data_IF_420229363399
#
_entry.id   IF_420229363399
#
_cell.length_a   1.000
_cell.length_b   1.000
_cell.length_c   1.000
_cell.angle_alpha   90.00
_cell.angle_beta   90.00
_cell.angle_gamma   90.00
#
_symmetry.space_group_name_H-M   'P 1'
#
loop_
_entity.id
_entity.type
_entity.pdbx_description
1 polymer ?
#
# COMPACT_ATOMS: atom_id res chain seq x y z
N UNK A 1 -1.81 -5.14 0.88
CA UNK A 1 -0.99 -4.57 2.79
C UNK A 1 -1.84 -3.70 2.97
N UNK A 2 -2.10 -3.70 4.50
CA UNK A 2 -3.00 -2.72 5.21
C UNK A 2 -2.15 -2.06 6.27
N UNK A 3 -1.52 -0.86 5.88
CA UNK A 3 -1.44 -0.14 6.83
C UNK A 3 -2.28 0.81 7.49
N UNK A 4 -1.27 1.09 8.59
CA UNK A 4 -1.57 2.60 9.53
C UNK A 4 -1.24 3.58 8.88
N UNK A 5 0.38 3.33 8.74
CA UNK A 5 1.43 4.48 8.04
C UNK A 5 1.80 3.90 6.52
N UNK A 6 2.37 5.28 6.05
CA UNK A 6 2.87 4.75 4.57
C UNK A 6 3.79 3.30 4.75
N UNK A 7 3.45 2.67 3.53
CA UNK A 7 4.57 1.17 3.32
C UNK A 7 5.66 1.74 3.46
N UNK A 8 6.61 1.05 3.93
CA UNK A 8 8.03 0.98 4.13
C UNK A 8 8.89 -0.47 3.42
N UNK A 9 9.89 -0.02 3.12
CA UNK A 9 10.84 -0.81 2.65
C UNK A 9 11.09 -1.56 1.33
N UNK A 10 11.76 -2.40 0.87
CA UNK A 10 11.77 -2.45 -0.59
C UNK A 10 10.71 -3.17 -2.05
N UNK A 11 9.89 -3.66 -0.78
CA UNK A 11 8.58 -4.54 -1.79
C UNK A 11 7.86 -3.58 -1.80
N UNK A 12 7.46 -2.60 -1.12
CA UNK A 12 6.53 -1.50 -0.45
C UNK A 12 6.45 -0.06 -1.95
N UNK A 13 8.00 -0.06 -1.86
CA UNK A 13 8.90 1.01 -3.02
C UNK A 13 8.57 0.32 -4.18
N UNK A 14 8.82 -0.92 -4.52
CA UNK A 14 8.38 -1.47 -5.85
C UNK A 14 7.44 -1.54 -6.16
N UNK A 15 5.75 -1.93 -5.30
CA UNK A 15 5.03 -2.24 -5.36
C UNK A 15 4.14 -0.50 -6.04
N UNK A 16 5.06 0.36 -4.75
CA UNK A 16 4.36 2.10 -5.26
C UNK A 16 4.83 2.47 -6.55
N UNK A 17 6.11 1.78 -7.12
CA UNK A 17 6.79 2.40 -8.76
C UNK A 17 5.14 1.82 -9.52
N UNK A 18 4.84 0.38 -9.50
CA UNK A 18 4.39 0.24 -10.42
C UNK A 18 2.70 0.80 -10.46
N UNK A 19 2.45 0.92 -9.01
CA UNK A 19 1.13 1.59 -8.97
C UNK A 19 1.51 3.51 -9.56
N UNK A 20 1.97 3.62 -9.65
CA UNK A 20 2.51 5.15 -10.67
C UNK A 20 2.38 4.80 -12.33
N UNK A 21 2.59 3.36 -12.33
CA UNK A 21 2.39 3.03 -14.21
C UNK A 21 1.06 2.92 -14.56
N UNK A 22 0.39 4.09 -13.69
CA UNK A 22 -0.96 4.10 -14.94
C UNK A 22 -0.62 4.29 -16.56
N UNK A 23 -0.12 4.69 -17.06
CA UNK A 23 0.95 4.81 -17.88
C UNK A 23 1.15 3.13 -18.63
N UNK A 24 0.95 1.95 -17.44
CA UNK A 24 1.02 0.98 -18.22
C UNK A 24 -0.22 0.31 -19.14
N UNK A 25 -1.38 0.66 -18.62
CA UNK A 25 -2.41 0.10 -19.28
C UNK A 25 -2.68 0.86 -20.25
N UNK A 26 -1.63 2.35 -20.63
CA UNK A 26 -1.95 3.83 -21.48
C UNK A 26 -1.10 2.61 -22.33
N UNK A 27 0.14 2.20 -21.86
CA UNK A 27 1.36 1.85 -22.57
C UNK A 27 0.50 0.77 -23.06
N UNK A 28 -0.15 -0.90 -22.70
CA UNK A 28 -1.01 -1.56 -23.29
C UNK A 28 -1.71 -1.03 -24.88
N UNK A 29 -2.61 -0.42 -24.20
CA UNK A 29 -3.38 0.31 -25.42
C UNK A 29 -2.61 0.58 -26.29
N UNK A 30 -1.76 1.45 -26.29
CA UNK A 30 -0.97 2.08 -27.89
C UNK A 30 -0.40 0.99 -28.05
N UNK A 31 0.52 0.33 -26.84
CA UNK A 31 1.50 -0.77 -27.95
C UNK A 31 0.42 -1.78 -28.92
N UNK A 32 -0.61 -2.02 -27.74
CA UNK A 32 -1.63 -3.05 -28.94
C UNK A 32 -2.07 -2.56 -30.38
N UNK A 33 -2.67 -1.08 -30.37
CA UNK A 33 -3.20 -0.53 -31.59
C UNK A 33 -2.31 -0.42 -32.52
N UNK A 34 -0.81 -0.37 -32.05
CA UNK A 34 0.04 0.34 -32.87
C UNK A 34 0.82 -0.95 -33.61
N UNK A 35 0.42 -2.04 -33.03
CA UNK A 35 1.02 -3.71 -33.29
C UNK A 35 0.12 -4.02 -34.52
N UNK A 36 -1.18 -3.36 -34.25
CA UNK A 36 -2.65 -3.75 -34.87
C UNK A 36 -2.98 -2.91 -36.19
N UNK A 37 -2.10 -1.47 -35.98
CA UNK A 37 -2.17 -0.79 -37.46
C UNK A 37 -1.19 -1.06 -38.38
N UNK A 38 -0.54 -1.66 -38.50
CA UNK A 38 0.66 -1.82 -39.66
C UNK A 38 0.42 -3.26 -40.26
N UNK A 39 0.02 -2.57 -41.57
CA UNK A 39 -0.60 -3.92 -42.85
C UNK A 39 0.87 -4.51 -43.12
N UNK A 40 1.00 -5.70 -43.26
CA UNK A 40 1.81 -6.42 -44.12
C UNK A 40 3.05 -7.19 -43.54
N UNK A 41 3.06 -7.19 -41.69
CA UNK A 41 3.93 -8.00 -40.78
C UNK A 41 3.47 -9.60 -40.87
N UNK A 42 4.24 -10.38 -41.03
CA UNK A 42 4.18 -12.36 -41.12
C UNK A 42 4.08 -12.48 -39.62
N UNK A 43 3.34 -13.75 -39.74
CA UNK A 43 3.10 -14.57 -38.46
C UNK A 43 4.46 -14.67 -37.37
N UNK A 44 5.22 -14.15 -37.77
CA UNK A 44 6.97 -14.62 -37.28
C UNK A 44 7.08 -13.09 -36.43
N UNK A 45 7.15 -12.35 -36.79
CA UNK A 45 6.92 -10.98 -36.18
C UNK A 45 5.65 -10.63 -35.20
N UNK A 46 4.75 -10.95 -35.69
CA UNK A 46 3.61 -11.26 -34.18
C UNK A 46 3.91 -12.09 -33.24
N UNK A 47 4.87 -13.22 -33.80
CA UNK A 47 4.93 -13.94 -32.72
C UNK A 47 6.26 -13.35 -31.52
N UNK A 48 7.20 -12.80 -32.22
CA UNK A 48 8.15 -12.24 -31.85
C UNK A 48 7.77 -10.67 -30.59
N UNK A 49 6.83 -10.01 -31.33
CA UNK A 49 6.45 -9.09 -30.50
C UNK A 49 5.49 -9.26 -29.27
N UNK A 50 5.32 -10.27 -29.60
CA UNK A 50 3.96 -10.88 -28.31
C UNK A 50 5.04 -11.20 -27.50
N UNK A 51 5.94 -12.67 -27.53
CA UNK A 51 7.45 -12.70 -26.95
C UNK A 51 7.80 -11.46 -26.11
N UNK A 52 7.91 -10.42 -26.88
CA UNK A 52 8.75 -9.04 -26.43
C UNK A 52 7.85 -8.56 -25.33
N UNK A 53 6.70 -8.55 -25.60
CA UNK A 53 5.15 -7.67 -24.88
C UNK A 53 5.10 -8.88 -23.61
N UNK A 54 5.20 -10.08 -23.97
CA UNK A 54 5.48 -10.73 -22.80
C UNK A 54 6.32 -10.89 -21.74
N UNK A 55 7.46 -10.96 -22.09
CA UNK A 55 8.81 -10.75 -21.51
C UNK A 55 8.96 -9.78 -20.35
N UNK A 56 8.60 -8.31 -21.28
CA UNK A 56 8.37 -7.09 -20.84
C UNK A 56 7.26 -6.52 -19.79
N UNK A 57 6.01 -7.33 -19.79
CA UNK A 57 5.28 -7.31 -18.87
C UNK A 57 5.66 -8.62 -17.84
N UNK A 58 6.03 -9.53 -18.28
CA UNK A 58 6.55 -10.88 -16.86
C UNK A 58 7.84 -9.81 -15.99
N UNK A 59 8.66 -9.03 -16.72
CA UNK A 59 9.54 -8.28 -15.94
C UNK A 59 9.03 -7.33 -14.99
N UNK A 60 8.07 -6.28 -15.50
CA UNK A 60 7.24 -4.84 -15.00
C UNK A 60 6.19 -5.32 -13.98
N UNK A 61 5.54 -6.88 -14.49
CA UNK A 61 4.46 -6.80 -13.01
C UNK A 61 5.04 -7.48 -12.18
N UNK A 62 4.14 -7.44 -10.97
CA UNK A 62 4.31 -7.80 -9.99
C UNK A 62 3.70 -9.38 -10.11
N UNK A 63 3.13 -10.27 -10.33
CA UNK A 63 2.76 -11.16 -10.87
C UNK A 63 3.74 -12.15 -11.39
N UNK A 64 4.62 -11.48 -11.55
CA UNK A 64 6.13 -12.40 -12.09
C UNK A 64 6.46 -12.93 -11.09
N UNK A 65 7.22 -12.76 -9.72
CA UNK A 65 7.55 -13.04 -8.97
C UNK A 65 6.88 -13.89 -8.04
N UNK A 66 5.21 -13.75 -8.00
CA UNK A 66 4.26 -14.65 -7.99
C UNK A 66 4.10 -15.86 -8.31
N UNK A 67 4.29 -15.53 -9.62
CA UNK A 67 4.07 -16.89 -10.36
C UNK A 67 5.41 -17.38 -10.30
N UNK A 68 6.63 -17.40 -9.95
CA UNK A 68 7.61 -18.15 -9.51
C UNK A 68 7.80 -19.04 -8.02
N UNK A 69 6.99 -18.36 -7.50
CA UNK A 69 6.60 -18.76 -6.17
C UNK A 69 5.41 -20.01 -5.92
N UNK A 70 5.30 -19.94 -7.40
CA UNK A 70 3.89 -21.16 -7.63
C UNK A 70 2.45 -21.06 -7.51
N UNK A 71 2.01 -19.33 -7.13
CA UNK A 71 0.88 -18.90 -7.24
C UNK A 71 0.77 -18.38 -8.49
N UNK A 72 -0.83 -18.74 -8.45
CA UNK A 72 -1.50 -17.70 -9.83
C UNK A 72 -2.15 -16.34 -9.55
N UNK A 73 -1.41 -15.26 -10.18
CA UNK A 73 -1.76 -14.10 -9.99
C UNK A 73 -2.58 -13.50 -10.76
N UNK A 74 -4.28 -12.79 -10.09
CA UNK A 74 -4.99 -12.46 -10.56
C UNK A 74 -4.90 -10.53 -10.25
N UNK A 75 -4.49 -9.69 -10.95
CA UNK A 75 -4.73 -8.31 -10.38
C UNK A 75 -4.15 -7.18 -11.99
N UNK A 76 -4.28 -6.26 -11.72
CA UNK A 76 -4.57 -5.38 -10.83
C UNK A 76 -6.38 -5.16 -11.33
N UNK A 77 -7.01 -5.25 -9.75
CA UNK A 77 -8.61 -5.23 -9.95
C UNK A 77 -8.83 -3.94 -9.28
N UNK A 78 -9.60 -3.01 -9.58
CA UNK A 78 -10.66 -2.14 -8.70
C UNK A 78 -11.31 -2.52 -7.64
N UNK A 79 -10.72 -2.56 -6.59
CA UNK A 79 -11.86 -2.72 -5.52
C UNK A 79 -12.53 -2.41 -5.27
N UNK A 80 -12.80 -0.69 -5.32
CA UNK A 80 -14.12 -0.19 -5.23
C UNK A 80 -15.16 -0.49 -6.39
N UNK A 81 -14.70 -0.90 -7.89
CA UNK A 81 -15.50 -2.03 -8.55
C UNK A 81 -16.15 -2.91 -8.01
N UNK A 82 -17.05 -3.39 -7.50
CA UNK A 82 -17.80 -4.53 -7.11
C UNK A 82 -18.18 -5.15 -7.94
N UNK A 83 -18.35 -5.54 -9.49
CA UNK A 83 -18.71 -6.37 -10.54
C UNK A 83 -17.04 -6.42 -10.85
N UNK A 84 -16.26 -5.77 -11.26
CA UNK A 84 -15.04 -6.68 -11.33
C UNK A 84 -14.77 -6.86 -10.36
N UNK A 85 -14.53 -7.12 -8.95
CA UNK A 85 -14.13 -7.87 -7.91
C UNK A 85 -14.79 -8.96 -8.21
N UNK A 86 -16.09 -8.96 -7.91
CA UNK A 86 -16.96 -10.61 -8.24
C UNK A 86 -16.40 -11.65 -9.65
N UNK A 87 -15.91 -10.70 -10.82
CA UNK A 87 -15.65 -11.22 -11.53
C UNK A 87 -14.17 -12.47 -11.52
N UNK A 88 -13.29 -10.72 -10.75
CA UNK A 88 -11.64 -11.49 -10.70
C UNK A 88 -12.05 -12.77 -9.95
N UNK A 89 -12.99 -12.97 -8.63
CA UNK A 89 -13.07 -14.07 -8.00
C UNK A 89 -13.25 -15.63 -8.27
N UNK A 90 -14.59 -15.19 -9.35
CA UNK A 90 -15.10 -16.17 -10.23
C UNK A 90 -14.28 -16.58 -11.32
N UNK A 91 -12.83 -15.69 -11.60
CA UNK A 91 -11.87 -16.49 -12.36
C UNK A 91 -11.27 -17.22 -11.69
N UNK A 92 -10.83 -16.47 -10.64
CA UNK A 92 -10.04 -17.39 -9.44
C UNK A 92 -10.57 -18.83 -9.15
N UNK A 93 -11.52 -18.61 -8.91
CA UNK A 93 -12.07 -20.33 -8.53
C UNK A 93 -12.18 -20.79 -9.18
N UNK A 94 -12.03 -20.82 -10.71
CA UNK A 94 -11.82 -21.72 -11.89
C UNK A 94 -10.13 -22.48 -11.88
N UNK A 95 -9.63 -21.92 -10.93
CA UNK A 95 -8.18 -22.24 -11.19
C UNK A 95 -7.85 -23.40 -9.80
N UNK A 96 -7.43 -24.61 -10.56
CA UNK A 96 -7.51 -25.79 -9.85
C UNK A 96 -6.29 -26.36 -9.26
N UNK A 97 -4.96 -25.68 -9.83
CA UNK A 97 -3.41 -26.20 -9.85
C UNK A 97 -2.71 -25.19 -9.46
N UNK A 98 -3.17 -24.36 -7.89
CA UNK A 98 -2.50 -24.15 -7.01
C UNK A 98 -3.34 -23.04 -6.27
N UNK A 99 -2.51 -22.04 -5.49
CA UNK A 99 -3.19 -21.28 -4.39
C UNK A 99 -3.45 -19.70 -5.37
N UNK A 100 -4.47 -18.83 -5.20
CA UNK A 100 -4.18 -17.93 -6.26
C UNK A 100 -4.43 -16.37 -5.42
N UNK A 101 -3.67 -15.63 -6.02
CA UNK A 101 -3.65 -13.92 -5.43
C UNK A 101 -4.32 -13.46 -6.21
N UNK A 102 -5.73 -12.96 -5.45
CA UNK A 102 -6.49 -11.79 -6.68
C UNK A 102 -6.10 -10.10 -5.69
N UNK A 103 -5.49 -9.64 -6.59
CA UNK A 103 -4.80 -8.23 -6.22
C UNK A 103 -5.36 -6.90 -6.38
N UNK A 104 -6.48 -6.81 -5.08
CA UNK A 104 -7.52 -5.72 -5.70
C UNK A 104 -6.92 -4.32 -4.92
N UNK A 105 -6.99 -3.10 -5.46
CA UNK A 105 -6.20 -1.63 -5.75
C UNK A 105 -7.70 -1.44 -4.61
N UNK A 106 -7.67 -0.34 -3.77
CA UNK A 106 -8.47 0.01 -2.92
C UNK A 106 -8.12 1.33 -2.39
N UNK A 107 -8.70 2.37 -2.31
CA UNK A 107 -8.31 3.61 -1.18
C UNK A 107 -9.15 3.79 0.23
N UNK A 108 -8.25 3.56 0.78
CA UNK A 108 -8.93 3.76 2.22
C UNK A 108 -9.44 4.89 2.59
N UNK A 109 -10.88 4.93 3.40
CA UNK A 109 -11.61 5.62 3.35
C UNK A 109 -12.63 5.83 2.13
N UNK A 110 -12.47 5.45 1.20
CA UNK A 110 -12.62 5.68 0.37
C UNK A 110 -14.37 6.02 0.08
N UNK A 111 -14.87 7.59 -0.78
CA UNK A 111 -16.61 7.64 -0.45
C UNK A 111 -17.05 8.79 0.94
N UNK A 112 -15.94 8.57 1.81
CA UNK A 112 -15.73 10.05 2.58
C UNK A 112 -14.76 11.13 2.60
N UNK A 113 -15.12 11.84 1.94
CA UNK A 113 -14.07 13.18 1.58
C UNK A 113 -13.33 13.14 2.97
N UNK A 114 -13.50 12.81 4.41
CA UNK A 114 -12.28 13.47 5.21
C UNK A 114 -11.44 12.58 5.83
N UNK A 115 -11.82 10.76 5.51
CA UNK A 115 -10.91 9.23 5.85
C UNK A 115 -10.27 9.81 4.39
N UNK A 116 -10.94 10.22 3.69
CA UNK A 116 -9.44 9.99 1.79
C UNK A 116 -8.80 11.06 2.21
N UNK A 117 -8.57 12.22 2.57
CA UNK A 117 -7.92 12.82 2.92
C UNK A 117 -6.75 12.61 4.00
N UNK A 118 -7.03 11.86 5.25
CA UNK A 118 -6.78 11.58 6.59
C UNK A 118 -7.09 10.13 7.09
N UNK A 119 -7.07 9.13 6.69
CA UNK A 119 -7.16 7.98 6.73
C UNK A 119 -6.76 7.65 7.57
N UNK A 120 -5.19 7.92 8.44
CA UNK A 120 -4.78 7.62 9.49
C UNK A 120 -5.72 7.98 10.86
N UNK A 121 -6.32 9.48 10.66
CA UNK A 121 -6.86 10.25 12.16
C UNK A 121 -8.23 9.00 11.74
N UNK A 122 -8.57 8.27 11.09
CA UNK A 122 -10.35 7.63 10.84
C UNK A 122 -9.62 6.20 11.01
N UNK A 123 -8.51 5.61 11.56
CA UNK A 123 -8.46 4.26 11.52
C UNK A 123 -8.89 3.94 12.24
N UNK A 124 -8.90 4.48 13.75
CA UNK A 124 -9.59 3.82 14.90
C UNK A 124 -10.15 5.09 15.49
N UNK A 125 -11.11 5.48 15.04
CA UNK A 125 -12.04 7.08 15.36
C UNK A 125 -12.88 6.81 16.82
N UNK A 126 -13.17 7.80 17.89
CA UNK A 126 -14.21 7.98 18.04
C UNK A 126 -15.26 8.75 17.83
N UNK A 127 -16.15 8.93 18.35
CA UNK A 127 -17.72 9.41 17.81
C UNK A 127 -16.66 10.94 17.49
N UNK A 128 -17.75 11.41 15.98
CA UNK A 128 -17.31 13.01 15.80
C UNK A 128 -18.14 13.49 14.57
N UNK A 129 -18.27 14.51 14.41
CA UNK A 129 -19.47 15.41 13.59
C UNK A 129 -19.11 14.51 12.23
N UNK A 130 -20.29 14.08 11.24
CA UNK A 130 -19.95 14.12 9.78
C UNK A 130 -19.74 14.57 8.72
N UNK A 131 -20.07 16.18 9.44
CA UNK A 131 -19.80 17.68 8.49
C UNK A 131 -18.80 18.09 8.72
N UNK A 132 -18.29 18.03 9.85
CA UNK A 132 -16.76 18.60 9.51
C UNK A 132 -15.67 17.97 10.39
N UNK A 133 -15.78 16.60 10.26
CA UNK A 133 -15.05 15.53 10.77
C UNK A 133 -14.15 15.62 12.19
N UNK A 134 -14.82 16.46 12.64
CA UNK A 134 -14.21 16.52 14.05
C UNK A 134 -14.80 15.82 14.82
N UNK A 135 -13.67 15.47 15.82
CA UNK A 135 -14.29 14.60 17.45
C UNK A 135 -15.23 15.43 18.42
N UNK A 136 -16.34 14.81 18.48
CA UNK A 136 -17.36 15.27 19.33
C UNK A 136 -17.59 14.80 20.78
N UNK A 137 -16.53 14.22 21.06
CA UNK A 137 -15.91 13.83 22.35
C UNK A 137 -14.47 14.49 23.02
N UNK A 138 -14.34 15.97 23.61
CA UNK A 138 -13.35 16.02 24.43
C UNK A 138 -13.21 15.60 25.59
N UNK A 139 -12.95 14.63 25.78
CA UNK A 139 -12.74 13.94 27.56
C UNK A 139 -11.26 14.42 27.30
N UNK A 140 -11.22 15.44 28.23
CA UNK A 140 -10.05 16.30 28.66
C UNK A 140 -9.84 15.43 30.03
N UNK A 141 -8.59 14.32 29.75
CA UNK A 141 -8.78 13.41 30.76
C UNK A 141 -7.62 14.66 31.74
N UNK A 142 -8.18 14.19 32.63
CA UNK A 142 -7.91 15.04 33.95
C UNK A 142 -5.89 14.94 34.39
N UNK A 143 -5.76 13.83 34.11
CA UNK A 143 -4.03 13.22 33.75
C UNK A 143 -3.69 13.01 32.61
N UNK A 144 -2.54 12.77 32.40
CA UNK A 144 -1.85 12.78 30.75
C UNK A 144 -1.91 10.59 31.10
N UNK A 145 -2.19 10.06 29.47
CA UNK A 145 -2.12 8.99 28.89
C UNK A 145 -0.35 8.39 29.27
N UNK A 146 -0.75 7.13 29.62
CA UNK A 146 0.62 6.64 29.53
C UNK A 146 1.31 6.79 28.34
N UNK A 147 0.77 6.74 27.04
CA UNK A 147 1.44 7.03 25.75
C UNK A 147 2.47 8.43 26.17
N UNK A 148 1.30 9.57 26.61
CA UNK A 148 2.18 10.67 26.90
C UNK A 148 3.16 10.83 27.72
N UNK A 149 3.16 10.32 28.93
CA UNK A 149 4.17 10.48 29.44
C UNK A 149 5.62 9.46 29.20
N UNK A 150 5.31 8.53 28.44
CA UNK A 150 6.41 7.67 27.52
C UNK A 150 6.95 8.54 26.91
N UNK A 151 6.53 9.30 25.49
CA UNK A 151 6.70 10.39 24.64
C UNK A 151 7.41 10.95 25.17
N UNK A 152 7.24 11.72 26.18
CA UNK A 152 7.84 13.05 26.71
C UNK A 152 9.14 12.65 27.28
N UNK A 153 8.81 11.41 28.76
CA UNK A 153 10.34 10.88 28.99
C UNK A 153 11.82 10.20 28.27
N UNK A 154 10.53 9.90 27.66
CA UNK A 154 11.86 9.03 26.24
C UNK A 154 12.47 10.36 25.60
N UNK A 155 11.81 11.55 24.95
CA UNK A 155 12.69 12.52 24.60
C UNK A 155 13.30 13.10 25.64
N UNK A 156 13.51 13.27 26.72
CA UNK A 156 14.22 13.94 27.72
C UNK A 156 15.34 12.98 28.04
N UNK A 157 15.15 11.85 27.99
CA UNK A 157 16.49 10.94 28.18
C UNK A 157 17.43 10.60 26.83
N UNK A 158 16.85 11.58 25.39
CA UNK A 158 17.29 11.61 23.94
C UNK A 158 18.12 12.24 24.41
N UNK A 159 17.73 13.79 25.01
CA UNK A 159 18.58 14.45 24.63
C UNK A 159 20.22 14.31 25.58
N UNK A 160 19.86 13.41 27.00
CA UNK A 160 21.21 13.41 27.83
C UNK A 160 21.94 12.67 27.31
N UNK A 161 21.34 11.16 26.77
CA UNK A 161 22.12 10.12 26.36
C UNK A 161 21.42 9.99 24.89
N UNK A 162 23.06 9.69 23.92
CA UNK A 162 22.65 10.14 22.32
C UNK A 162 23.03 8.34 21.79
N UNK A 163 23.25 7.73 22.42
CA UNK A 163 22.94 6.36 22.63
C UNK A 163 21.31 5.79 22.39
N UNK A 164 20.94 6.31 23.10
CA UNK A 164 19.15 5.98 22.98
C UNK A 164 18.49 6.22 21.73
N UNK A 165 17.76 4.97 21.34
CA UNK A 165 17.20 5.02 19.65
C UNK A 165 15.77 4.08 20.34
N UNK A 166 14.81 4.79 19.05
CA UNK A 166 12.91 4.84 19.67
C UNK A 166 13.14 3.92 18.04
N UNK A 167 12.07 2.91 18.26
CA UNK A 167 11.54 2.41 17.63
C UNK A 167 10.11 1.77 17.43
N UNK A 168 9.14 2.06 16.26
CA UNK A 168 7.76 1.57 16.02
C UNK A 168 7.66 0.68 15.37
N UNK A 169 6.41 0.21 15.34
CA UNK A 169 6.34 -0.78 13.98
C UNK A 169 4.50 -0.37 13.57
N UNK A 170 4.78 0.62 13.07
CA UNK A 170 3.75 1.43 12.14
C UNK A 170 2.40 2.16 13.11
N UNK A 171 3.32 2.03 14.33
CA UNK A 171 2.30 2.71 15.55
C UNK A 171 2.97 3.74 16.21
N UNK A 172 3.37 5.03 15.27
CA UNK A 172 3.75 5.73 16.33
C UNK A 172 2.60 6.94 17.07
N UNK A 173 1.22 7.29 17.19
CA UNK A 173 0.84 7.85 17.96
C UNK A 173 0.54 6.93 19.19
N UNK A 174 -0.14 5.64 18.40
CA UNK A 174 -0.30 4.64 19.48
C UNK A 174 0.77 4.40 20.67
N UNK A 175 2.33 4.36 20.77
CA UNK A 175 3.44 3.93 21.03
C UNK A 175 3.87 5.55 21.43
N UNK A 176 3.30 6.89 21.62
CA UNK A 176 3.91 7.99 21.65
C UNK A 176 5.55 8.69 20.89
N UNK A 177 5.34 7.36 20.02
CA UNK A 177 6.94 8.35 19.29
C UNK A 177 6.80 8.56 18.11
N UNK A 178 6.07 9.26 18.18
CA UNK A 178 5.09 10.24 17.11
C UNK A 178 6.38 11.48 17.37
N UNK A 179 5.99 11.99 18.82
CA UNK A 179 7.22 13.11 18.96
C UNK A 179 8.36 12.56 18.70
N UNK A 180 9.04 11.81 18.80
CA UNK A 180 10.59 11.33 18.93
C UNK A 180 11.04 11.62 17.52
N UNK A 181 9.92 10.71 16.88
CA UNK A 181 10.35 10.71 15.03
C UNK A 181 10.38 12.75 14.98
N UNK A 182 9.23 13.60 15.14
CA UNK A 182 10.31 14.56 14.82
C UNK A 182 11.24 15.59 15.64
N UNK A 183 11.25 15.29 16.40
CA UNK A 183 12.73 15.92 17.42
C UNK A 183 13.72 14.70 17.03
N UNK A 184 14.09 14.07 16.99
CA UNK A 184 14.78 13.28 16.53
C UNK A 184 14.91 12.02 15.65
N UNK A 185 14.52 12.85 14.53
CA UNK A 185 14.95 11.94 13.05
C UNK A 185 15.87 10.85 12.65
N UNK A 186 16.80 11.07 13.20
CA UNK A 186 18.05 10.16 13.11
C UNK A 186 18.28 9.30 13.75
N UNK A 187 17.59 9.12 15.05
CA UNK A 187 17.84 8.10 16.00
C UNK A 187 15.89 7.46 16.46
N UNK A 188 15.26 7.60 15.32
CA UNK A 188 13.89 6.95 15.59
C UNK A 188 13.46 6.72 14.26
N UNK A 189 12.91 5.54 14.32
CA UNK A 189 12.77 4.36 13.33
C UNK A 189 11.11 3.76 13.17
N UNK A 190 10.00 4.01 12.06
CA UNK A 190 8.97 3.54 11.93
C UNK A 190 9.53 2.40 10.78
N UNK A 191 9.26 1.29 11.30
CA UNK A 191 9.80 0.17 10.54
C UNK A 191 8.41 -0.48 9.98
N UNK A 192 7.55 -0.31 9.39
CA UNK A 192 5.75 -0.82 9.12
C UNK A 192 5.57 -1.65 10.40
N UNK A 193 4.50 -2.56 9.73
CA UNK A 193 4.21 -3.68 10.04
C UNK A 193 5.61 -5.02 9.90
N UNK A 194 6.07 -4.72 10.84
CA UNK A 194 7.26 -6.12 11.02
C UNK A 194 7.56 -7.53 11.95
N UNK A 195 6.21 -7.90 11.79
CA UNK A 195 5.46 -9.14 12.85
C UNK A 195 7.22 -10.08 13.02
N UNK A 196 8.09 -10.52 11.50
CA UNK A 196 8.75 -11.52 11.46
C UNK A 196 10.14 -10.98 12.18
N UNK A 197 10.18 -9.38 12.66
CA UNK A 197 11.32 -9.00 13.01
C UNK A 197 11.48 -8.80 14.29
#
# INVERSE_FOLDING_TARGET
EMSIAPAVGGLARYLNRIKGAQSYQHFKEEIGDALESVPGFGERLRSMAKSVKDAIAAAVLPGALVNELGFKYIGYVDGHNVPMLVKALEEAKKVDDGPVIVHALTTKGKGFPNPEKNYYAYHATGPFDIKTGKPTSSSKASAPTYTEVFGRTMCELMEKDESIVALTAAMPDGTGVDKILEKFPNRSFDVGIAEQH
#
